data_IF_170754369101
#
_entry.id   IF_170754369101
#
_cell.length_a   1.000
_cell.length_b   1.000
_cell.length_c   1.000
_cell.angle_alpha   90.00
_cell.angle_beta   90.00
_cell.angle_gamma   90.00
#
_symmetry.space_group_name_H-M   'P 1'
#
loop_
_entity.id
_entity.type
_entity.pdbx_description
1 polymer ?
#
# COMPACT_ATOMS: atom_id res chain seq x y z
N UNK A 1 37.02 -2.21 15.10
CA UNK A 1 36.91 -2.42 13.71
C UNK A 1 35.61 -3.06 13.42
N UNK A 2 34.75 -2.35 12.49
CA UNK A 2 33.32 -2.46 11.93
C UNK A 2 33.07 -2.86 10.92
N UNK A 3 32.39 -4.11 10.81
CA UNK A 3 32.08 -5.06 9.82
C UNK A 3 31.75 -4.32 8.02
N UNK A 4 32.37 -4.14 6.84
CA UNK A 4 31.73 -3.18 6.06
C UNK A 4 30.50 -4.31 5.24
N UNK A 5 29.97 -5.22 5.60
CA UNK A 5 28.88 -5.97 4.82
C UNK A 5 27.58 -5.70 5.23
N UNK A 6 27.53 -5.02 6.24
CA UNK A 6 25.81 -4.06 6.30
C UNK A 6 25.97 -2.78 5.04
N UNK A 7 24.80 -2.88 4.36
CA UNK A 7 24.58 -2.22 3.25
C UNK A 7 23.98 -1.13 4.39
N UNK A 8 24.53 0.17 4.49
CA UNK A 8 23.92 1.12 5.05
C UNK A 8 22.08 1.08 4.02
N UNK A 9 21.20 1.47 5.03
CA UNK A 9 20.67 1.55 4.42
C UNK A 9 20.02 2.81 3.31
N UNK A 10 19.60 2.69 2.19
CA UNK A 10 19.87 3.65 1.47
C UNK A 10 18.94 4.66 1.76
N UNK A 11 20.03 5.94 2.01
CA UNK A 11 19.45 7.09 2.83
C UNK A 11 18.14 7.50 2.22
N UNK A 12 17.50 7.04 1.19
CA UNK A 12 16.27 7.76 0.29
C UNK A 12 15.05 6.59 0.82
N UNK A 13 15.34 6.16 1.87
CA UNK A 13 13.95 5.55 2.84
C UNK A 13 13.16 6.73 3.57
N UNK A 14 13.16 7.73 2.79
CA UNK A 14 12.11 9.16 3.66
C UNK A 14 11.09 8.57 4.57
N UNK A 15 11.25 9.16 5.72
CA UNK A 15 9.65 8.70 6.72
C UNK A 15 8.20 9.18 5.81
N UNK A 16 8.31 10.19 4.61
CA UNK A 16 7.07 10.71 3.88
C UNK A 16 6.81 8.79 3.11
N UNK A 17 8.32 8.10 2.44
CA UNK A 17 7.99 7.07 1.90
C UNK A 17 7.18 5.87 2.47
N UNK A 18 7.89 5.73 3.65
CA UNK A 18 7.01 4.84 4.90
C UNK A 18 6.15 5.28 5.32
N UNK A 19 5.83 5.96 5.50
CA UNK A 19 4.50 6.54 5.91
C UNK A 19 2.99 6.13 4.59
N UNK A 20 3.87 6.53 3.75
CA UNK A 20 2.42 6.36 2.36
C UNK A 20 2.52 5.14 2.14
N UNK A 21 3.44 4.25 2.30
CA UNK A 21 3.39 2.95 1.82
C UNK A 21 2.80 2.06 3.23
N UNK A 22 3.33 2.22 4.68
CA UNK A 22 1.83 2.40 5.58
C UNK A 22 0.62 2.17 5.16
N UNK A 23 0.23 3.68 4.56
CA UNK A 23 -1.11 3.67 3.89
C UNK A 23 -1.50 2.92 3.30
N UNK A 24 -0.57 2.49 2.01
CA UNK A 24 -1.15 1.86 0.97
C UNK A 24 -1.39 0.40 1.59
N UNK A 25 -0.62 -0.18 2.29
CA UNK A 25 -0.91 -1.67 3.23
C UNK A 25 -2.26 -1.50 4.31
N UNK A 26 -2.25 -0.21 4.73
CA UNK A 26 -3.26 -0.40 5.57
C UNK A 26 -4.81 -0.39 4.33
N UNK A 27 -5.05 0.28 3.85
CA UNK A 27 -5.97 -0.23 2.59
C UNK A 27 -6.20 -0.90 2.02
N UNK A 28 -5.36 -2.12 1.51
CA UNK A 28 -4.82 -3.20 1.33
C UNK A 28 -5.99 -4.18 2.43
N UNK A 29 -5.43 -3.96 3.58
CA UNK A 29 -5.62 -4.79 4.82
C UNK A 29 -7.58 -4.18 4.94
N UNK A 30 -7.87 -3.26 5.11
CA UNK A 30 -8.99 -2.64 5.05
C UNK A 30 -10.03 -3.35 4.53
N UNK A 31 -9.39 -3.65 2.89
CA UNK A 31 -10.60 -4.19 2.04
C UNK A 31 -10.37 -5.30 1.69
N UNK A 32 -9.18 -6.34 2.42
CA UNK A 32 -9.49 -7.72 2.23
C UNK A 32 -9.93 -8.42 3.48
N UNK A 33 -10.03 -7.89 4.34
CA UNK A 33 -9.79 -8.76 5.85
C UNK A 33 -10.62 -7.47 6.49
N UNK A 34 -12.39 -7.53 6.51
CA UNK A 34 -13.19 -6.98 7.77
C UNK A 34 -12.70 -6.92 8.96
N UNK A 35 -13.01 -5.78 9.88
CA UNK A 35 -12.70 -5.72 11.07
C UNK A 35 -11.49 -5.49 11.50
N UNK A 36 -10.62 -5.58 10.40
CA UNK A 36 -9.15 -5.06 10.82
C UNK A 36 -8.77 -3.43 11.07
N UNK A 37 -8.20 -3.45 12.84
CA UNK A 37 -7.94 -2.13 13.32
C UNK A 37 -6.93 -1.64 12.66
N UNK A 38 -6.87 -0.25 12.17
CA UNK A 38 -5.56 0.45 11.90
C UNK A 38 -5.47 1.43 13.08
N UNK A 39 -4.01 1.45 12.98
CA UNK A 39 -4.14 2.62 13.97
C UNK A 39 -4.08 3.87 13.49
N UNK A 40 -4.94 5.13 14.08
CA UNK A 40 -5.52 6.52 13.38
C UNK A 40 -4.78 7.10 12.48
N UNK A 41 -3.39 7.03 12.69
CA UNK A 41 -2.64 7.99 12.02
C UNK A 41 -2.57 6.82 10.19
N UNK A 42 -2.80 5.86 10.65
CA UNK A 42 -2.28 4.95 9.27
C UNK A 42 -4.32 4.91 8.75
N UNK A 43 -5.22 5.12 9.38
CA UNK A 43 -6.48 4.51 9.04
C UNK A 43 -6.73 6.06 8.24
N UNK A 44 -6.45 7.17 8.82
CA UNK A 44 -6.74 8.24 8.47
C UNK A 44 -6.21 8.71 6.77
N UNK A 45 -4.97 8.34 6.93
CA UNK A 45 -3.76 8.41 5.09
C UNK A 45 -4.57 7.05 4.52
N UNK A 46 -4.94 6.03 4.94
CA UNK A 46 -5.27 4.91 4.25
C UNK A 46 -6.92 5.01 3.56
N UNK A 47 -7.76 5.75 3.97
CA UNK A 47 -9.06 5.90 4.07
C UNK A 47 -9.24 6.54 2.60
N UNK A 48 -8.89 7.44 2.11
CA UNK A 48 -8.92 8.31 0.77
C UNK A 48 -8.14 7.18 -0.43
N UNK A 49 -7.14 6.31 -0.12
CA UNK A 49 -7.27 5.27 -1.68
C UNK A 49 -8.16 3.87 -1.14
N UNK A 50 -8.86 3.53 -0.46
CA UNK A 50 -10.18 2.76 -0.43
C UNK A 50 -10.79 2.53 -1.87
N UNK A 51 -10.89 3.55 -2.51
CA UNK A 51 -12.30 3.16 -3.77
C UNK A 51 -10.65 2.87 -5.10
N UNK A 52 -9.43 3.56 -4.80
CA UNK A 52 -8.46 2.78 -5.77
C UNK A 52 -8.04 1.34 -5.76
N UNK A 53 -7.57 1.16 -4.19
CA UNK A 53 -7.10 0.00 -4.00
C UNK A 53 -8.35 -1.03 -4.53
N UNK A 54 -9.75 -0.73 -3.88
CA UNK A 54 -10.76 -1.59 -4.50
C UNK A 54 -10.89 -2.13 -5.64
N UNK A 55 -10.25 -0.87 -6.47
CA UNK A 55 -11.08 -0.83 -8.09
C UNK A 55 -10.06 -2.18 -8.51
N UNK A 56 -8.99 -1.44 -7.93
CA UNK A 56 -7.10 -2.51 -8.41
C UNK A 56 -7.31 -3.78 -8.34
N UNK A 57 -7.91 -4.62 -7.04
CA UNK A 57 -7.99 -5.68 -6.34
C UNK A 57 -9.35 -6.32 -7.01
N UNK A 58 -9.96 -5.39 -7.68
CA UNK A 58 -10.95 -5.87 -8.61
C UNK A 58 -10.41 -6.66 -9.97
N UNK A 59 -9.37 -5.58 -10.05
CA UNK A 59 -8.86 -6.04 -11.38
C UNK A 59 -9.54 -4.83 -12.42
N UNK A 60 -9.90 -3.69 -11.88
CA UNK A 60 -10.66 -2.68 -13.22
C UNK A 60 -9.32 -2.15 -13.71
N UNK A 61 -9.53 -1.94 -14.79
CA UNK A 61 -8.87 -0.76 -15.79
C UNK A 61 -9.01 0.60 -15.89
N UNK A 62 -10.01 0.92 -14.94
CA UNK A 62 -10.30 2.17 -14.70
C UNK A 62 -9.46 2.99 -14.17
N UNK A 63 -9.01 4.63 -13.89
CA UNK A 63 -8.61 5.81 -13.91
C UNK A 63 -8.55 5.65 -11.88
N UNK A 64 -9.01 4.70 -11.79
CA UNK A 64 -9.37 4.33 -10.27
C UNK A 64 -8.14 3.48 -9.96
N UNK A 65 -8.04 2.10 -10.71
CA UNK A 65 -7.21 1.56 -10.86
C UNK A 65 -5.66 2.04 -10.97
N UNK A 66 -5.52 2.65 -11.74
CA UNK A 66 -4.63 3.40 -12.27
C UNK A 66 -3.59 4.67 -11.36
N UNK A 67 -4.71 4.79 -10.42
CA UNK A 67 -4.15 5.86 -8.98
C UNK A 67 -3.96 4.66 -8.19
N UNK A 68 -4.48 3.55 -7.84
CA UNK A 68 -3.68 2.69 -6.79
C UNK A 68 -2.19 2.34 -7.20
N UNK A 69 -1.92 2.12 -8.63
CA UNK A 69 -0.67 1.87 -8.78
C UNK A 69 0.50 2.91 -9.42
N UNK A 70 -0.27 4.01 -9.43
CA UNK A 70 0.58 5.36 -9.03
C UNK A 70 1.16 5.49 -8.12
N UNK A 71 0.12 5.48 -7.07
CA UNK A 71 0.73 5.65 -5.67
C UNK A 71 1.60 4.37 -5.51
N UNK A 72 1.37 3.43 -5.26
CA UNK A 72 2.03 2.16 -5.22
C UNK A 72 3.46 2.71 -5.41
N UNK A 73 3.70 3.15 -7.36
CA UNK A 73 5.07 3.28 -7.60
C UNK A 73 5.62 4.45 -6.97
N UNK A 74 4.90 5.72 -6.64
CA UNK A 74 5.96 6.89 -5.91
C UNK A 74 6.26 5.94 -4.70
N UNK A 75 5.87 5.27 -3.83
CA UNK A 75 6.07 4.42 -2.96
C UNK A 75 6.86 3.61 -2.73
N UNK A 76 6.98 2.71 -3.46
CA UNK A 76 8.21 1.72 -3.75
C UNK A 76 7.15 0.23 -3.57
N UNK A 77 5.84 0.17 -3.45
CA UNK A 77 4.91 -0.86 -3.12
C UNK A 77 4.43 -1.18 -4.43
N UNK A 78 4.74 -0.48 -5.59
CA UNK A 78 4.11 -1.75 -6.43
C UNK A 78 3.98 -3.26 -7.04
N UNK A 79 5.29 -4.25 -6.36
CA UNK A 79 5.05 -5.67 -6.45
C UNK A 79 4.39 -5.74 -5.52
N UNK A 80 4.45 -5.14 -4.31
CA UNK A 80 3.05 -5.48 -3.30
C UNK A 80 1.75 -5.27 -3.81
N UNK A 81 1.45 -4.15 -4.31
CA UNK A 81 0.31 -3.94 -5.06
C UNK A 81 -0.50 -4.80 -5.83
N UNK A 82 0.57 -5.48 -7.06
CA UNK A 82 0.50 -6.49 -8.06
C UNK A 82 -0.12 -7.81 -7.28
N UNK A 83 0.72 -8.35 -6.28
CA UNK A 83 0.94 -9.20 -5.65
C UNK A 83 -0.91 -9.54 -4.99
N UNK A 84 -1.58 -8.52 -4.94
CA UNK A 84 -3.22 -8.43 -4.17
C UNK A 84 -4.08 -8.18 -5.21
N UNK A 85 -3.67 -8.42 -6.34
CA UNK A 85 -4.56 -8.11 -7.85
C UNK A 85 -5.35 -9.47 -7.79
N UNK A 86 -6.83 -9.39 -7.42
CA UNK A 86 -7.58 -10.55 -7.47
C UNK A 86 -7.57 -10.78 -6.28
N UNK A 87 -7.34 -10.73 -5.30
CA UNK A 87 -7.63 -11.06 -3.93
C UNK A 87 -8.96 -11.23 -3.25
N UNK A 88 -8.94 -11.86 -2.51
CA UNK A 88 -10.65 -11.94 -1.59
C UNK A 88 -10.76 -10.72 -1.27
N UNK A 89 -11.97 -9.77 -1.63
CA UNK A 89 -12.70 -8.99 -0.62
C UNK A 89 -13.76 -9.57 0.13
N UNK A 90 -13.05 -8.72 1.51
CA UNK A 90 -14.25 -8.44 2.85
C UNK A 90 -15.71 -8.21 2.26
N UNK A 91 -15.80 -7.64 0.99
CA UNK A 91 -17.20 -7.30 0.52
C UNK A 91 -17.95 -8.76 -0.11
N UNK A 92 -17.53 -9.75 0.15
CA UNK A 92 -18.67 -10.85 -0.29
C UNK A 92 -18.90 -11.94 0.53
#
# INVERSE_FOLDING_TARGET
>A
MTDPRHPAPCADDDAAQRAARSALYGAVLAVTRPGTRLKPAVAAAAEPLLPAVRAWIAGDRGPLADAALRYAEACGAAAYLHSRRGAPRADA
#
